data_IF_906038785863
#
_entry.id   IF_906038785863
#
_cell.length_a   1.000
_cell.length_b   1.000
_cell.length_c   1.000
_cell.angle_alpha   90.00
_cell.angle_beta   90.00
_cell.angle_gamma   90.00
#
_symmetry.space_group_name_H-M   'P 1'
#
loop_
_entity.id
_entity.type
_entity.pdbx_description
1 polymer ?
#
# COMPACT_ATOMS: atom_id res chain seq x y z
N UNK A 1 72.35 -4.90 29.62
CA UNK A 1 71.71 -3.68 29.16
C UNK A 1 70.89 -4.27 28.22
N UNK A 2 69.51 -5.10 28.57
CA UNK A 2 68.28 -5.70 27.58
C UNK A 2 66.93 -4.74 27.83
N UNK A 3 66.94 -4.32 26.72
CA UNK A 3 65.50 -3.29 26.25
C UNK A 3 64.90 -3.81 26.10
N UNK A 4 63.38 -4.00 27.15
CA UNK A 4 62.34 -4.12 27.20
C UNK A 4 61.38 -2.76 26.20
N UNK A 5 60.86 -3.93 24.87
CA UNK A 5 60.10 -3.01 24.29
C UNK A 5 58.71 -3.62 24.84
N UNK A 6 58.25 -2.36 25.39
CA UNK A 6 56.34 -2.80 25.23
C UNK A 6 55.70 -2.62 24.54
N UNK A 7 54.72 -3.39 23.66
CA UNK A 7 53.91 -3.60 22.43
C UNK A 7 52.44 -3.50 23.65
N UNK A 8 52.41 -1.58 22.87
CA UNK A 8 51.10 -1.66 23.59
C UNK A 8 49.90 -1.98 22.55
N UNK A 9 49.46 -2.71 23.08
CA UNK A 9 48.13 -3.60 22.49
C UNK A 9 46.91 -2.33 22.37
N UNK A 10 47.04 -1.31 21.56
CA UNK A 10 45.55 -0.75 21.32
C UNK A 10 44.64 -1.41 21.06
N UNK A 11 44.23 -2.14 22.39
CA UNK A 11 42.38 -2.10 21.58
C UNK A 11 41.32 -1.49 21.29
N UNK A 12 41.40 -1.25 19.85
CA UNK A 12 40.60 -0.88 19.07
C UNK A 12 39.17 -1.25 19.64
N UNK A 13 38.59 -0.41 20.35
CA UNK A 13 37.15 -0.64 21.00
C UNK A 13 36.09 -0.49 19.86
N UNK A 14 35.98 -1.43 18.93
CA UNK A 14 35.18 -1.27 17.88
C UNK A 14 34.02 -0.38 18.69
N UNK A 15 33.61 0.82 18.00
CA UNK A 15 32.11 1.71 17.72
C UNK A 15 30.81 0.87 17.13
N UNK A 16 30.62 -0.55 17.55
CA UNK A 16 29.90 -1.02 17.51
C UNK A 16 28.62 -0.34 18.14
N UNK A 17 28.12 0.05 17.81
CA UNK A 17 26.88 0.35 18.91
C UNK A 17 25.81 -0.94 19.09
N UNK A 18 25.95 -1.13 20.79
CA UNK A 18 24.73 -2.19 20.56
C UNK A 18 23.83 -2.60 19.75
N UNK A 19 23.48 -3.56 19.34
CA UNK A 19 22.67 -3.56 18.21
C UNK A 19 21.11 -2.85 18.64
N UNK A 20 20.59 -3.53 20.30
CA UNK A 20 19.48 -2.83 20.69
C UNK A 20 19.27 -1.64 20.53
N UNK A 21 20.37 -0.50 21.33
CA UNK A 21 20.54 0.93 20.70
C UNK A 21 19.92 1.35 19.32
N UNK A 22 20.81 0.64 18.73
CA UNK A 22 19.82 0.78 17.10
C UNK A 22 18.48 0.66 16.91
N UNK A 23 18.01 -0.30 17.20
CA UNK A 23 16.81 -0.80 17.32
C UNK A 23 15.55 0.49 17.53
N UNK A 24 16.23 0.94 19.35
CA UNK A 24 15.44 1.83 19.71
C UNK A 24 15.09 3.13 18.80
N UNK A 25 16.64 3.20 18.60
CA UNK A 25 17.03 4.43 17.38
C UNK A 25 16.06 4.08 16.20
N UNK A 26 16.08 3.47 15.92
CA UNK A 26 14.72 3.05 14.44
C UNK A 26 13.80 2.96 15.30
N UNK A 27 13.07 2.47 16.38
CA UNK A 27 11.70 2.79 16.59
C UNK A 27 11.05 4.20 16.54
N UNK A 28 12.41 4.87 17.29
CA UNK A 28 12.06 6.95 17.77
C UNK A 28 11.63 7.56 16.15
N UNK A 29 12.85 6.74 15.10
CA UNK A 29 12.17 7.37 13.77
C UNK A 29 11.08 7.13 13.39
N UNK A 30 11.11 5.60 13.17
CA UNK A 30 9.27 4.96 12.62
C UNK A 30 8.28 5.82 13.83
N UNK A 31 8.47 6.68 14.53
CA UNK A 31 7.39 6.74 15.48
C UNK A 31 7.48 8.14 14.90
N UNK A 32 8.34 8.83 15.22
CA UNK A 32 8.37 10.51 14.35
C UNK A 32 7.70 10.14 13.15
N UNK A 33 7.97 9.71 12.02
CA UNK A 33 7.58 9.59 10.69
C UNK A 33 6.48 9.05 10.75
N UNK A 34 5.73 8.00 11.60
CA UNK A 34 3.95 8.15 11.65
C UNK A 34 3.51 9.18 12.54
N UNK A 35 4.27 10.19 12.93
CA UNK A 35 3.51 11.57 13.21
C UNK A 35 3.68 12.74 12.27
N UNK A 36 4.49 12.49 11.69
CA UNK A 36 4.65 13.46 10.24
C UNK A 36 3.63 12.75 9.45
N UNK A 37 3.68 11.64 8.73
CA UNK A 37 2.27 10.97 7.73
C UNK A 37 0.94 11.47 8.44
N UNK A 38 0.77 11.58 9.56
CA UNK A 38 -0.61 11.65 10.02
C UNK A 38 -1.47 13.05 10.47
N UNK A 39 0.09 13.92 10.37
CA UNK A 39 -0.42 15.56 11.29
C UNK A 39 0.18 16.20 9.98
N UNK A 40 1.61 16.33 9.18
CA UNK A 40 2.16 17.26 8.36
C UNK A 40 2.38 16.35 6.94
N UNK A 41 1.44 15.74 6.39
CA UNK A 41 2.28 15.02 5.26
C UNK A 41 3.18 15.83 4.25
N UNK A 42 3.07 17.43 4.25
CA UNK A 42 3.57 17.86 3.24
C UNK A 42 5.19 18.12 3.92
N UNK A 43 5.50 18.11 5.03
CA UNK A 43 6.76 17.82 5.31
C UNK A 43 7.21 16.71 5.01
N UNK A 44 7.00 15.62 4.71
CA UNK A 44 7.57 13.99 4.72
C UNK A 44 8.77 13.98 3.78
N UNK A 45 8.96 15.04 3.01
CA UNK A 45 10.30 15.25 1.96
C UNK A 45 11.29 15.56 2.98
N UNK A 46 10.93 16.20 3.71
CA UNK A 46 12.33 16.30 4.87
C UNK A 46 12.97 15.35 5.52
N UNK A 47 11.99 14.19 5.51
CA UNK A 47 12.19 12.55 6.98
C UNK A 47 12.83 12.01 5.79
N UNK A 48 12.95 12.03 4.95
CA UNK A 48 13.34 11.51 4.07
C UNK A 48 14.74 10.57 4.29
N UNK A 49 15.67 11.50 4.23
CA UNK A 49 17.19 10.74 5.01
C UNK A 49 16.99 10.35 6.52
N UNK A 50 16.02 10.74 7.28
CA UNK A 50 15.75 9.88 8.71
C UNK A 50 15.26 8.19 7.92
N UNK A 51 14.25 8.42 7.39
CA UNK A 51 13.57 7.34 6.84
C UNK A 51 14.86 6.40 6.57
N UNK A 52 15.97 6.56 5.62
CA UNK A 52 16.97 5.94 4.86
C UNK A 52 17.82 5.71 6.08
N UNK A 53 18.06 6.30 6.83
CA UNK A 53 19.31 6.11 8.03
C UNK A 53 18.45 5.02 8.69
N UNK A 54 17.32 4.79 8.95
CA UNK A 54 16.62 3.69 9.76
C UNK A 54 16.71 2.12 9.11
N UNK A 55 16.37 2.58 7.40
CA UNK A 55 16.44 0.98 7.01
C UNK A 55 18.06 0.53 6.69
N UNK A 56 19.00 1.61 6.69
CA UNK A 56 20.42 1.22 6.86
C UNK A 56 20.52 0.52 7.95
N UNK A 57 20.26 0.82 9.29
CA UNK A 57 20.38 0.62 10.62
C UNK A 57 19.90 -0.61 10.44
N UNK A 58 19.11 -1.18 10.14
CA UNK A 58 18.10 -2.44 9.90
C UNK A 58 18.75 -3.36 8.89
N UNK A 59 19.11 -2.53 8.17
CA UNK A 59 20.25 -4.04 6.99
C UNK A 59 21.30 -4.42 7.78
N UNK A 60 22.42 -3.54 8.43
CA UNK A 60 23.45 -3.49 9.10
C UNK A 60 23.20 -4.59 10.23
N UNK A 61 22.07 -4.93 11.19
CA UNK A 61 21.94 -5.52 12.23
C UNK A 61 20.86 -7.07 11.78
N UNK A 62 20.86 -6.75 10.39
CA UNK A 62 20.31 -8.18 9.76
C UNK A 62 18.62 -8.48 10.32
N UNK A 63 18.27 -7.09 10.50
CA UNK A 63 16.60 -7.25 11.75
C UNK A 63 15.66 -8.13 11.42
N UNK A 64 15.63 -8.38 10.30
CA UNK A 64 14.46 -9.02 9.85
C UNK A 64 14.83 -10.12 9.11
N UNK A 65 16.09 -11.01 9.85
CA UNK A 65 16.31 -12.60 9.81
C UNK A 65 16.34 -13.01 11.52
N UNK A 66 15.39 -12.30 12.70
CA UNK A 66 15.19 -12.79 13.74
C UNK A 66 13.68 -12.95 13.59
N UNK A 67 13.58 -14.36 13.49
CA UNK A 67 11.74 -14.68 14.34
C UNK A 67 11.27 -14.34 15.58
N UNK A 68 11.94 -13.91 16.68
CA UNK A 68 11.52 -13.82 17.82
C UNK A 68 10.96 -12.53 17.77
N UNK A 69 11.17 -11.33 16.77
CA UNK A 69 10.97 -10.12 16.63
C UNK A 69 10.09 -10.06 15.93
N UNK A 70 9.14 -10.85 15.47
CA UNK A 70 7.98 -10.63 14.59
C UNK A 70 7.23 -9.69 14.95
N UNK A 71 6.34 -9.47 16.77
CA UNK A 71 5.67 -8.41 16.42
C UNK A 71 6.59 -6.84 15.66
N UNK A 72 7.59 -6.62 16.48
CA UNK A 72 8.37 -5.06 15.98
C UNK A 72 8.75 -5.52 14.63
N UNK A 73 8.86 -6.24 13.71
CA UNK A 73 9.73 -6.60 12.53
C UNK A 73 7.97 -5.84 11.57
N UNK A 74 6.52 -6.42 12.34
CA UNK A 74 4.97 -6.00 11.44
C UNK A 74 4.91 -4.51 11.87
N UNK A 75 5.51 -4.15 12.67
CA UNK A 75 5.49 -2.21 13.20
C UNK A 75 6.14 -1.21 12.77
N UNK A 76 7.72 -2.13 12.36
CA UNK A 76 8.85 -1.36 11.52
C UNK A 76 8.24 -1.32 10.33
N UNK A 77 7.91 -2.47 9.66
CA UNK A 77 7.49 -2.09 7.85
C UNK A 77 6.57 -1.77 8.10
N UNK A 78 5.19 -1.69 8.70
CA UNK A 78 4.01 -1.24 8.38
C UNK A 78 4.64 0.49 8.24
N UNK A 79 4.96 0.94 9.94
CA UNK A 79 5.68 2.22 9.45
C UNK A 79 6.22 3.08 8.18
N UNK A 80 7.19 2.20 7.80
CA UNK A 80 7.97 2.62 7.14
C UNK A 80 7.29 2.33 5.58
N UNK A 81 6.57 1.64 5.48
CA UNK A 81 5.60 1.33 4.31
C UNK A 81 4.50 2.92 4.34
N UNK A 82 4.01 3.11 5.75
CA UNK A 82 2.91 4.07 5.39
C UNK A 82 3.64 5.60 4.95
N UNK A 83 4.82 5.39 5.36
CA UNK A 83 5.81 6.65 5.13
C UNK A 83 5.96 6.79 3.85
N UNK A 84 6.75 5.50 3.10
CA UNK A 84 7.01 5.61 2.20
C UNK A 84 6.07 5.88 0.81
N UNK A 85 4.64 5.39 0.78
CA UNK A 85 3.86 6.04 0.45
C UNK A 85 2.48 6.89 0.72
N UNK A 86 3.53 8.32 1.12
CA UNK A 86 2.34 9.20 2.07
C UNK A 86 1.65 10.14 0.86
N UNK A 87 2.04 9.89 0.16
CA UNK A 87 1.31 10.31 -1.16
C UNK A 87 1.22 9.45 -2.32
N UNK A 88 1.06 8.35 -2.49
CA UNK A 88 0.69 7.71 -3.04
C UNK A 88 0.18 8.05 -4.67
N UNK A 89 -0.60 8.99 -4.74
CA UNK A 89 -0.93 9.08 -6.11
C UNK A 89 0.21 10.02 -6.97
N UNK A 90 0.91 10.70 -6.20
CA UNK A 90 2.13 11.19 -7.26
C UNK A 90 3.30 10.38 -6.59
N UNK A 91 3.18 9.75 -6.20
CA UNK A 91 4.43 8.32 -6.37
C UNK A 91 4.82 8.13 -5.07
N UNK A 92 6.23 7.27 -5.01
CA UNK A 92 6.31 6.42 -3.68
C UNK A 92 7.54 6.69 -3.28
N UNK A 93 8.35 7.25 -1.92
CA UNK A 93 9.89 6.81 -1.92
C UNK A 93 10.74 5.69 -2.22
N UNK A 94 10.60 5.53 -3.83
CA UNK A 94 10.76 3.83 -4.50
C UNK A 94 12.07 3.11 -3.73
N UNK A 95 13.14 3.64 -2.65
CA UNK A 95 13.96 2.64 -2.58
C UNK A 95 13.24 2.42 -0.37
N UNK A 96 12.99 2.89 -0.30
CA UNK A 96 12.27 2.56 0.90
C UNK A 96 11.01 1.89 0.57
N UNK A 97 10.25 2.01 -0.59
CA UNK A 97 8.73 0.94 -0.64
C UNK A 97 9.22 -0.22 -1.27
N UNK A 98 10.68 -0.38 -2.09
CA UNK A 98 11.16 -1.62 -2.37
C UNK A 98 11.88 -2.18 -1.10
N UNK A 99 12.06 -1.17 0.08
CA UNK A 99 13.07 -2.32 1.51
C UNK A 99 12.05 -2.98 1.79
N UNK A 100 10.15 -1.81 1.79
CA UNK A 100 9.63 -2.82 2.36
C UNK A 100 8.94 -4.12 1.85
N UNK A 101 8.77 -4.42 0.91
CA UNK A 101 8.26 -5.30 -0.19
C UNK A 101 9.35 -6.47 -0.09
N UNK A 102 10.48 -6.59 0.45
CA UNK A 102 11.54 -7.28 0.27
C UNK A 102 11.48 -7.84 1.95
N UNK A 103 11.20 -6.80 2.80
CA UNK A 103 11.47 -6.85 4.26
C UNK A 103 10.10 -8.21 4.63
N UNK A 104 8.71 -7.54 3.80
CA UNK A 104 7.35 -9.09 3.86
C UNK A 104 7.84 -9.65 3.53
N UNK A 105 8.65 -9.87 2.14
CA UNK A 105 8.42 -11.26 1.67
C UNK A 105 9.24 -12.15 2.70
N UNK A 106 10.61 -11.72 3.05
CA UNK A 106 10.96 -12.27 4.38
C UNK A 106 10.66 -12.84 5.50
N UNK A 107 9.83 -12.00 6.08
CA UNK A 107 8.80 -12.28 6.58
C UNK A 107 7.43 -13.52 6.60
N UNK A 108 7.14 -13.50 5.36
CA UNK A 108 5.99 -14.55 4.92
C UNK A 108 7.07 -15.53 4.68
N UNK A 109 8.17 -16.08 4.24
CA UNK A 109 8.27 -17.27 4.51
C UNK A 109 8.91 -18.27 5.74
N UNK A 110 8.30 -17.33 6.96
CA UNK A 110 8.64 -17.91 7.87
C UNK A 110 6.75 -18.16 8.61
N UNK A 111 6.10 -17.14 7.90
CA UNK A 111 4.85 -17.08 8.28
C UNK A 111 3.72 -16.86 7.38
N UNK A 112 3.69 -18.09 6.57
CA UNK A 112 3.22 -17.46 4.91
C UNK A 112 1.37 -17.62 5.29
N UNK A 113 0.72 -17.47 6.20
CA UNK A 113 -0.58 -17.72 6.53
C UNK A 113 -0.98 -16.72 7.66
N UNK A 114 -0.06 -15.43 7.89
CA UNK A 114 -0.57 -14.56 8.91
C UNK A 114 -1.13 -13.55 8.66
N UNK A 115 -2.08 -13.13 9.00
CA UNK A 115 -3.01 -12.49 8.70
C UNK A 115 -2.34 -10.71 8.21
N UNK A 116 -1.70 -10.29 9.37
CA UNK A 116 -0.83 -9.18 9.33
C UNK A 116 -0.14 -8.95 8.23
N UNK A 117 1.06 -9.88 8.16
CA UNK A 117 1.61 -10.07 6.85
C UNK A 117 1.20 -10.00 5.17
N UNK A 118 0.31 -11.11 5.09
CA UNK A 118 -0.85 -10.92 4.32
C UNK A 118 -1.60 -9.84 3.43
N UNK A 119 -1.78 -9.12 4.65
CA UNK A 119 -2.83 -7.45 4.67
C UNK A 119 -1.71 -6.55 4.31
N UNK A 120 -0.21 -6.72 4.82
CA UNK A 120 0.84 -5.66 4.76
C UNK A 120 1.05 -5.72 3.30
N UNK A 121 1.32 -7.17 2.67
CA UNK A 121 1.94 -7.35 1.26
C UNK A 121 0.60 -6.82 0.31
N UNK A 122 -0.65 -7.27 0.78
CA UNK A 122 -1.77 -6.41 -0.11
C UNK A 122 -1.77 -4.70 -0.42
N UNK A 123 -1.68 -4.35 0.73
CA UNK A 123 -1.42 -3.14 0.95
C UNK A 123 -0.02 -2.66 0.34
N UNK A 124 0.51 -3.11 0.65
CA UNK A 124 1.81 -2.50 -0.03
C UNK A 124 1.70 -2.28 -1.90
N UNK A 125 1.16 -3.62 -2.72
CA UNK A 125 0.68 -3.66 -3.98
C UNK A 125 -0.19 -2.64 -4.48
N UNK A 126 -1.26 -2.86 -3.29
CA UNK A 126 -2.24 -1.82 -4.10
C UNK A 126 -1.90 0.27 -3.83
N UNK A 127 -1.30 0.04 -2.85
CA UNK A 127 -0.26 1.60 -2.90
C UNK A 127 0.57 1.80 -4.04
N UNK A 128 0.98 0.70 -4.39
CA UNK A 128 2.22 1.19 -5.91
C UNK A 128 1.45 0.99 -7.14
N UNK A 129 -0.09 0.91 -6.87
CA UNK A 129 -0.90 1.12 -8.31
C UNK A 129 -1.57 2.31 -8.21
N UNK A 130 -1.36 3.31 -6.98
CA UNK A 130 -2.16 4.17 -6.96
C UNK A 130 -1.57 5.13 -7.80
N UNK A 131 -0.71 5.35 -8.29
CA UNK A 131 0.40 6.12 -9.20
C UNK A 131 -0.19 6.20 -10.50
N UNK A 132 -0.13 4.96 -11.09
CA UNK A 132 -0.75 4.59 -12.32
C UNK A 132 -2.03 4.49 -12.38
N UNK A 133 -3.02 4.44 -11.43
CA UNK A 133 -4.48 4.76 -11.79
C UNK A 133 -4.84 6.12 -11.60
N UNK A 134 -3.76 7.06 -10.70
CA UNK A 134 -4.05 8.59 -10.80
C UNK A 134 -3.66 9.05 -12.34
N UNK A 135 -2.77 8.41 -12.61
CA UNK A 135 -2.47 8.67 -14.34
C UNK A 135 -3.66 8.36 -15.44
N UNK A 136 -4.03 7.15 -15.18
CA UNK A 136 -5.27 6.73 -15.99
C UNK A 136 -6.45 7.64 -16.42
N UNK A 137 -6.33 8.14 -14.36
CA UNK A 137 -7.53 9.39 -14.43
C UNK A 137 -8.02 10.26 -14.99
N UNK A 138 -6.64 11.15 -14.79
CA UNK A 138 -5.54 12.21 -15.39
C UNK A 138 -6.15 12.27 -16.89
N UNK A 139 -5.90 10.89 -17.53
CA UNK A 139 -6.11 10.71 -19.36
C UNK A 139 -6.96 10.51 -19.24
N UNK A 140 -8.28 9.73 -18.72
CA UNK A 140 -9.45 9.90 -19.00
C UNK A 140 -10.66 11.27 -18.74
N UNK A 141 -10.19 12.02 -17.70
CA UNK A 141 -10.49 13.33 -17.37
C UNK A 141 -9.97 14.30 -18.38
N UNK A 142 -8.94 14.20 -19.27
CA UNK A 142 -8.81 15.47 -20.05
C UNK A 142 -8.92 15.22 -21.30
N UNK A 143 -9.77 14.05 -21.65
CA UNK A 143 -10.49 13.46 -23.42
C UNK A 143 -11.85 14.18 -23.03
N UNK A 144 -12.83 14.85 -21.89
CA UNK A 144 -13.95 15.52 -22.23
C UNK A 144 -13.92 16.83 -22.47
N UNK A 145 -12.56 17.44 -23.43
CA UNK A 145 -12.20 18.57 -24.18
C UNK A 145 -12.11 18.35 -25.39
N UNK A 146 -12.53 17.33 -26.09
CA UNK A 146 -11.81 16.46 -27.30
C UNK A 146 -12.27 16.24 -28.18
N UNK A 147 -14.45 16.81 -28.39
CA UNK A 147 -15.39 16.59 -29.70
C UNK A 147 -15.98 18.27 -29.10
N UNK A 148 -15.76 18.90 -30.04
CA UNK A 148 -16.71 19.71 -31.20
C UNK A 148 -15.78 21.11 -31.19
N UNK A 149 -15.29 21.27 -33.05
CA UNK A 149 -15.44 21.80 -33.69
C UNK A 149 -16.65 22.30 -34.32
N UNK A 150 -17.56 22.86 -33.32
CA UNK A 150 -18.75 23.27 -34.17
C UNK A 150 -19.74 24.17 -33.19
N UNK A 151 -19.42 25.84 -33.62
CA UNK A 151 -20.12 26.85 -32.86
C UNK A 151 -21.21 26.34 -32.50
N UNK A 152 -22.26 26.59 -31.53
CA UNK A 152 -23.72 27.16 -30.89
C UNK A 152 -23.47 27.31 -29.34
N UNK A 153 -23.86 28.41 -29.15
CA UNK A 153 -24.67 28.99 -27.86
C UNK A 153 -25.26 28.34 -26.62
N UNK A 154 -24.69 28.74 -25.75
CA UNK A 154 -25.70 28.38 -24.26
C UNK A 154 -26.26 26.84 -24.21
N UNK A 155 -26.21 26.87 -22.54
CA UNK A 155 -26.44 27.27 -21.38
C UNK A 155 -26.27 26.31 -20.27
N UNK A 156 -26.23 26.57 -19.13
CA UNK A 156 -26.39 26.15 -17.79
C UNK A 156 -25.84 24.84 -17.21
N UNK A 157 -24.73 24.70 -16.31
CA UNK A 157 -24.57 23.59 -15.12
C UNK A 157 -25.32 22.80 -15.07
N UNK A 158 -24.57 21.74 -15.43
CA UNK A 158 -24.77 20.67 -14.29
C UNK A 158 -23.26 19.89 -14.04
N UNK A 159 -22.37 20.76 -12.91
CA UNK A 159 -21.29 19.57 -12.73
C UNK A 159 -21.59 18.48 -11.83
N UNK A 160 -22.31 17.67 -12.20
CA UNK A 160 -22.16 15.79 -12.10
C UNK A 160 -20.81 16.07 -12.26
N UNK A 161 -19.35 15.86 -11.43
CA UNK A 161 -18.15 15.58 -11.38
C UNK A 161 -18.04 13.92 -11.28
N UNK A 162 -19.28 12.91 -12.11
CA UNK A 162 -19.18 11.60 -11.65
C UNK A 162 -17.88 11.03 -12.41
N UNK A 163 -16.99 10.59 -11.99
CA UNK A 163 -16.09 10.08 -12.42
C UNK A 163 -16.12 9.47 -13.85
N UNK A 164 -16.05 9.64 -15.17
CA UNK A 164 -16.29 8.97 -16.18
C UNK A 164 -15.41 7.76 -16.63
N UNK A 165 -15.77 6.48 -16.05
CA UNK A 165 -15.42 5.39 -15.87
C UNK A 165 -15.33 4.91 -17.95
N UNK A 166 -14.41 4.84 -18.37
CA UNK A 166 -14.14 4.34 -19.46
C UNK A 166 -14.75 3.38 -20.11
N UNK A 167 -15.79 3.10 -21.18
CA UNK A 167 -16.80 2.23 -21.25
C UNK A 167 -16.10 0.57 -20.92
N UNK A 168 -16.39 -0.28 -20.99
CA UNK A 168 -16.10 -1.57 -20.73
C UNK A 168 -15.55 -2.46 -21.94
N UNK A 169 -15.58 -1.95 -23.10
CA UNK A 169 -14.90 -2.17 -23.89
C UNK A 169 -14.21 -1.08 -24.41
N UNK A 170 -13.53 -0.01 -23.72
CA UNK A 170 -13.09 0.93 -24.09
C UNK A 170 -11.41 0.18 -24.81
N UNK A 171 -10.79 0.51 -25.75
CA UNK A 171 -9.45 -0.14 -26.29
C UNK A 171 -8.45 0.37 -25.39
N UNK A 172 -8.59 1.92 -24.52
CA UNK A 172 -7.67 2.18 -23.52
C UNK A 172 -7.19 1.29 -22.75
N UNK A 173 -8.43 0.27 -22.11
CA UNK A 173 -8.11 -0.59 -21.03
C UNK A 173 -6.99 -1.81 -21.66
N UNK A 174 -6.25 -2.02 -22.92
CA UNK A 174 -5.27 -2.62 -23.21
C UNK A 174 -4.63 -1.89 -23.53
N UNK A 175 -4.15 -0.72 -23.13
CA UNK A 175 -3.02 0.58 -23.03
C UNK A 175 -1.90 0.05 -22.17
N UNK A 176 -0.43 0.56 -22.26
CA UNK A 176 0.34 0.58 -21.13
C UNK A 176 -0.09 0.27 -19.80
N UNK A 177 -0.38 1.83 -19.66
CA UNK A 177 -0.89 2.00 -18.54
C UNK A 177 -2.11 0.67 -17.26
N UNK A 178 -3.20 0.27 -18.25
CA UNK A 178 -3.54 -0.73 -17.57
C UNK A 178 -3.37 -1.82 -17.44
N UNK A 179 -2.23 -2.15 -18.14
CA UNK A 179 -1.39 -3.33 -18.34
C UNK A 179 -0.64 -3.42 -17.11
N UNK A 180 -0.20 -2.00 -16.89
CA UNK A 180 0.68 -1.01 -15.38
C UNK A 180 0.22 -1.83 -14.16
N UNK A 181 -0.91 -1.09 -14.38
CA UNK A 181 -2.30 -0.78 -12.84
C UNK A 181 -2.49 -2.65 -13.02
N UNK A 182 -2.84 -3.45 -13.50
CA UNK A 182 -3.01 -5.16 -13.42
C UNK A 182 -2.00 -5.45 -12.79
N UNK A 183 -1.18 -5.43 -13.41
CA UNK A 183 0.49 -5.93 -12.49
C UNK A 183 0.50 -5.56 -11.42
N UNK A 184 0.21 -4.77 -10.75
CA UNK A 184 0.15 -4.17 -9.30
C UNK A 184 -0.72 -4.81 -8.81
N UNK A 185 -2.39 -4.31 -9.50
CA UNK A 185 -3.37 -4.81 -8.77
C UNK A 185 -3.34 -6.14 -8.54
N UNK A 186 -3.19 -7.30 -9.47
CA UNK A 186 -3.53 -8.83 -9.41
C UNK A 186 -2.96 -9.13 -7.95
N UNK A 187 -1.35 -9.20 -7.99
CA UNK A 187 -1.10 -9.23 -5.92
C UNK A 187 -1.96 -8.76 -5.19
N UNK A 188 -2.42 -7.56 -5.17
CA UNK A 188 -2.96 -7.29 -4.29
C UNK A 188 -4.31 -8.19 -3.48
N UNK A 189 -4.72 -8.13 -4.66
CA UNK A 189 -6.30 -9.14 -4.85
C UNK A 189 -5.65 -10.12 -4.38
N UNK A 190 -5.03 -11.37 -4.92
CA UNK A 190 -4.10 -12.68 -4.41
C UNK A 190 -3.69 -12.52 -2.61
N UNK A 191 -3.16 -11.51 -2.52
CA UNK A 191 -2.94 -11.50 -1.46
C UNK A 191 -3.89 -11.08 0.00
N UNK A 192 -4.21 -10.53 0.03
CA UNK A 192 -6.28 -9.86 0.40
C UNK A 192 -6.33 -10.79 0.48
N UNK A 193 -7.01 -11.33 -1.04
CA UNK A 193 -7.56 -13.12 -0.60
C UNK A 193 -6.97 -13.97 0.13
N UNK A 194 -5.92 -13.99 0.52
CA UNK A 194 -5.21 -15.13 1.13
C UNK A 194 -5.37 -14.18 2.61
N UNK A 195 -5.36 -13.26 2.78
CA UNK A 195 -5.54 -12.76 4.37
C UNK A 195 -6.93 -13.08 5.17
N UNK A 196 -8.13 -13.24 3.91
CA UNK A 196 -9.27 -13.02 4.43
C UNK A 196 -9.71 -14.72 4.65
N UNK A 197 -8.85 -15.45 3.74
CA UNK A 197 -9.44 -16.97 4.09
C UNK A 197 -8.49 -17.02 5.44
N UNK A 198 -7.31 -16.61 5.61
CA UNK A 198 -6.50 -17.04 6.62
C UNK A 198 -7.48 -16.09 8.12
N UNK A 199 -7.91 -15.31 8.22
CA UNK A 199 -8.36 -14.69 9.12
C UNK A 199 -9.84 -15.11 9.38
N UNK A 200 -11.11 -15.68 8.12
CA UNK A 200 -11.78 -16.83 8.44
C UNK A 200 -11.57 -17.73 8.96
N UNK A 201 -10.40 -18.83 8.73
CA UNK A 201 -9.86 -19.77 9.19
C UNK A 201 -10.06 -19.65 10.96
N UNK A 202 -9.31 -18.33 11.44
CA UNK A 202 -9.03 -17.48 12.72
C UNK A 202 -10.63 -16.95 13.70
N UNK A 203 -11.83 -16.74 12.83
CA UNK A 203 -12.47 -16.30 13.00
C UNK A 203 -12.46 -14.60 13.68
N UNK A 204 -11.30 -14.27 12.85
CA UNK A 204 -10.68 -12.65 13.42
C UNK A 204 -11.01 -11.70 12.08
N UNK A 205 -11.78 -12.18 11.44
CA UNK A 205 -11.92 -10.81 9.75
C UNK A 205 -12.33 -9.59 10.16
N UNK A 206 -11.71 -8.54 9.94
CA UNK A 206 -11.87 -7.02 10.18
C UNK A 206 -13.00 -6.57 9.32
N UNK A 207 -13.47 -5.47 9.11
CA UNK A 207 -13.96 -4.45 8.68
C UNK A 207 -13.07 -4.27 7.58
N UNK A 208 -11.96 -3.34 8.09
CA UNK A 208 -10.99 -3.06 7.66
C UNK A 208 -10.04 -3.80 6.70
N UNK A 209 -9.81 -5.09 6.88
CA UNK A 209 -9.19 -6.12 5.88
C UNK A 209 -10.34 -6.25 4.69
N UNK A 210 -11.57 -6.40 4.94
CA UNK A 210 -12.82 -6.73 3.81
C UNK A 210 -12.74 -5.43 3.05
N UNK A 211 -12.61 -4.03 3.98
CA UNK A 211 -12.79 -2.53 2.96
C UNK A 211 -11.35 -2.91 1.93
N UNK A 212 -10.13 -2.79 2.47
CA UNK A 212 -9.12 -2.62 1.44
C UNK A 212 -8.74 -4.02 0.54
N UNK A 213 -9.43 -5.45 0.76
CA UNK A 213 -9.57 -6.27 -0.20
C UNK A 213 -10.90 -5.76 -1.54
N UNK A 214 -11.45 -5.44 -0.39
CA UNK A 214 -13.35 -4.46 -2.09
C UNK A 214 -11.96 -3.37 -3.00
N UNK A 215 -11.76 -2.63 -1.75
CA UNK A 215 -10.78 -1.55 -2.42
C UNK A 215 -9.76 -2.40 -4.16
N UNK A 216 -9.20 -3.29 -3.54
CA UNK A 216 -8.32 -3.81 -4.62
C UNK A 216 -8.98 -4.51 -5.44
N UNK A 217 -10.43 -5.07 -5.65
CA UNK A 217 -11.33 -5.62 -6.11
C UNK A 217 -11.62 -4.39 -7.31
N UNK A 218 -12.62 -3.94 -6.64
CA UNK A 218 -12.43 -2.42 -7.34
C UNK A 218 -11.84 -1.79 -8.36
N UNK A 219 -10.60 -1.32 -7.94
CA UNK A 219 -9.58 -0.80 -8.82
C UNK A 219 -9.46 -1.92 -10.24
N UNK A 220 -8.97 -3.12 -9.89
CA UNK A 220 -8.48 -4.23 -10.24
C UNK A 220 -9.91 -4.41 -11.58
N UNK A 221 -10.93 -4.44 -11.81
CA UNK A 221 -12.58 -4.17 -12.12
C UNK A 221 -12.22 -2.93 -13.16
N UNK A 222 -11.86 -1.42 -12.49
CA UNK A 222 -11.82 -0.44 -13.43
C UNK A 222 -10.95 -0.73 -14.11
N UNK A 223 -9.85 -1.55 -13.95
CA UNK A 223 -8.69 -1.12 -15.14
C UNK A 223 -8.56 -2.77 -16.14
N UNK A 224 -9.72 -3.72 -16.08
CA UNK A 224 -9.93 -4.51 -16.97
C UNK A 224 -11.28 -4.54 -17.79
N UNK A 225 -11.07 -5.74 -18.62
CA UNK A 225 -12.01 -5.69 -19.93
C UNK A 225 -13.18 -6.77 -19.49
N UNK A 226 -14.19 -6.89 -19.76
CA UNK A 226 -15.06 -7.92 -19.83
C UNK A 226 -14.21 -9.77 -20.23
N UNK A 227 -14.68 -10.44 -19.50
CA UNK A 227 -15.27 -10.82 -18.43
C UNK A 227 -14.74 -10.72 -16.75
N UNK A 228 -13.19 -10.29 -17.02
CA UNK A 228 -12.51 -10.04 -15.95
C UNK A 228 -13.01 -9.52 -14.54
N UNK A 229 -13.55 -7.93 -15.09
CA UNK A 229 -14.02 -6.79 -14.62
C UNK A 229 -15.09 -7.42 -13.54
N UNK A 230 -16.19 -8.47 -14.29
CA UNK A 230 -17.23 -8.71 -13.24
C UNK A 230 -17.04 -9.45 -12.27
N UNK A 231 -15.99 -10.51 -12.14
CA UNK A 231 -15.87 -10.96 -11.53
C UNK A 231 -15.34 -9.84 -9.99
N UNK A 232 -14.32 -9.54 -10.67
CA UNK A 232 -13.75 -8.00 -9.55
C UNK A 232 -15.04 -7.16 -9.16
N UNK A 233 -15.81 -6.92 -10.09
CA UNK A 233 -16.81 -6.42 -9.49
C UNK A 233 -17.21 -7.06 -7.93
N UNK A 234 -18.08 -8.00 -8.21
CA UNK A 234 -19.13 -9.21 -7.74
C UNK A 234 -18.19 -9.12 -6.42
N UNK A 235 -16.82 -9.46 -6.51
CA UNK A 235 -16.05 -9.81 -5.10
C UNK A 235 -16.15 -8.65 -4.45
N UNK A 236 -16.02 -7.51 -5.10
CA UNK A 236 -15.71 -5.77 -4.16
C UNK A 236 -17.08 -5.93 -3.25
N UNK A 237 -18.00 -6.58 -4.51
CA UNK A 237 -19.62 -5.86 -3.42
C UNK A 237 -19.76 -6.67 -2.20
N UNK A 238 -19.37 -7.95 -1.79
CA UNK A 238 -19.48 -9.08 -1.52
C UNK A 238 -18.67 -9.02 -0.18
N UNK A 239 -17.34 -8.11 -0.49
CA UNK A 239 -16.38 -7.69 0.66
C UNK A 239 -17.02 -6.75 1.26
N UNK A 240 -17.34 -6.10 0.99
CA UNK A 240 -18.31 -4.57 1.25
C UNK A 240 -19.55 -4.74 2.15
N UNK A 241 -20.77 -5.52 1.43
CA UNK A 241 -21.37 -6.38 2.86
C UNK A 241 -21.04 -7.05 3.56
N UNK A 242 -19.72 -7.55 4.20
CA UNK A 242 -19.36 -8.49 5.26
C UNK A 242 -18.79 -7.23 6.19
N UNK A 243 -17.98 -6.49 5.34
CA UNK A 243 -17.56 -5.36 6.25
C UNK A 243 -18.41 -4.41 6.74
N UNK A 244 -20.05 -4.00 6.47
CA UNK A 244 -20.87 -3.72 6.83
C UNK A 244 -21.01 -3.74 8.33
N UNK A 245 -21.75 -5.59 7.82
CA UNK A 245 -22.09 -5.87 9.21
C UNK A 245 -21.20 -6.43 9.90
N UNK A 246 -19.83 -5.90 9.91
CA UNK A 246 -18.89 -5.62 11.18
C UNK A 246 -19.32 -4.72 12.20
N UNK A 247 -19.20 -5.85 13.80
CA UNK A 247 -19.29 -4.99 14.77
C UNK A 247 -18.01 -3.74 14.49
N UNK A 248 -19.27 -2.50 14.43
CA UNK A 248 -18.36 -1.16 14.93
C UNK A 248 -17.56 -0.82 13.68
N UNK A 249 -17.75 -1.10 12.70
CA UNK A 249 -17.24 -0.80 11.21
C UNK A 249 -17.69 0.19 10.47
N UNK A 250 -17.48 1.01 9.90
CA UNK A 250 -17.93 1.84 8.73
C UNK A 250 -17.13 1.80 7.62
N UNK A 251 -18.16 1.70 6.93
CA UNK A 251 -17.20 1.82 5.58
C UNK A 251 -17.14 3.28 5.49
N UNK A 252 -15.79 3.94 4.17
CA UNK A 252 -15.68 5.12 4.30
C UNK A 252 -17.03 5.63 3.05
N UNK A 253 -17.17 7.14 2.95
CA UNK A 253 -18.22 7.45 2.26
C UNK A 253 -18.24 7.18 0.67
N UNK A 254 -16.76 6.66 -0.05
CA UNK A 254 -16.89 6.35 -1.41
C UNK A 254 -17.46 4.96 -1.57
N UNK A 255 -16.76 4.11 -0.62
CA UNK A 255 -16.96 2.57 -0.14
C UNK A 255 -18.60 2.79 -0.10
N UNK A 256 -19.36 3.17 0.96
CA UNK A 256 -20.84 3.27 0.87
C UNK A 256 -21.49 3.54 -0.41
N UNK A 257 -21.00 4.70 -0.56
CA UNK A 257 -21.51 5.32 -2.35
C UNK A 257 -21.86 4.03 -3.34
N UNK A 258 -20.33 3.38 -3.68
CA UNK A 258 -20.14 2.07 -4.31
C UNK A 258 -21.45 0.88 -4.55
N UNK A 259 -21.39 1.01 -2.97
CA UNK A 259 -22.11 -0.62 -2.33
C UNK A 259 -23.37 -0.28 -2.54
N UNK A 260 -24.21 1.07 -2.23
CA UNK A 260 -25.82 1.49 -2.82
C UNK A 260 -25.94 2.02 -3.90
N UNK A 261 -25.00 2.09 -5.44
CA UNK A 261 -25.30 2.12 -6.44
C UNK A 261 -25.10 0.77 -7.45
N UNK A 262 -23.86 0.24 -6.92
CA UNK A 262 -23.85 -1.06 -7.41
C UNK A 262 -24.59 -2.70 -6.89
N UNK A 263 -24.91 -2.38 -5.76
CA UNK A 263 -25.04 -3.34 -4.69
C UNK A 263 -26.36 -4.18 -5.22
N UNK A 264 -27.36 -3.61 -5.64
CA UNK A 264 -28.31 -4.51 -5.79
C UNK A 264 -28.25 -5.06 -7.17
N UNK A 265 -27.15 -5.28 -7.93
CA UNK A 265 -26.97 -6.03 -9.17
C UNK A 265 -26.14 -7.54 -8.75
N UNK A 266 -25.71 -7.63 -7.17
CA UNK A 266 -25.28 -8.65 -6.97
C UNK A 266 -25.93 -9.15 -5.74
N UNK A 267 -26.19 -10.43 -6.09
CA UNK A 267 -26.82 -11.38 -5.16
C UNK A 267 -25.54 -12.31 -4.06
#
# INVERSE_FOLDING_TARGET
MSRNSKSSRHQARSTEGNPEDMVEQVKSIITLLNEIVSIRPHECETYIPSARSAVTALEHIRFFRDPARFAEQIWIIQGLQSFAFYDADNGSVVDIADFCQNAWLRVLRNYPENVDVLTGLGKNWLQRSQVTLARIHYEEGNDTTGTSDLEIYSTEYDSDDSPSLAPPNDPRRQGPLYVEARGYLQPAVDFFTRAIRAADGLGYTTGDLLASAAESHMSLGNVSASPADEHAFTQAIRYLRRAETTQGYQLSDHMQQYLNDYGRYVS
#
